data_IF_555318491103
#
_entry.id   IF_555318491103
#
_cell.length_a   1.000
_cell.length_b   1.000
_cell.length_c   1.000
_cell.angle_alpha   90.00
_cell.angle_beta   90.00
_cell.angle_gamma   90.00
#
_symmetry.space_group_name_H-M   'P 1'
#
loop_
_entity.id
_entity.type
_entity.pdbx_description
1 polymer ?
#
# COMPACT_ATOMS: atom_id res chain seq x y z
N UNK A 1 -12.01 -5.84 -26.52
CA UNK A 1 -10.75 -5.95 -25.78
C UNK A 1 -10.92 -5.67 -24.54
N UNK A 2 -10.32 -6.22 -23.41
CA UNK A 2 -10.66 -5.48 -22.18
C UNK A 2 -8.72 -4.56 -20.86
N UNK A 3 -9.45 -3.54 -21.50
CA UNK A 3 -8.13 -2.93 -21.46
C UNK A 3 -7.63 -3.21 -19.84
N UNK A 4 -6.41 -2.69 -19.72
CA UNK A 4 -5.56 -2.27 -18.44
C UNK A 4 -5.70 -1.23 -17.48
N UNK A 5 -6.10 -1.01 -16.43
CA UNK A 5 -5.73 0.32 -15.36
C UNK A 5 -4.85 0.59 -14.82
N UNK A 6 -3.95 1.12 -14.10
CA UNK A 6 -2.80 1.49 -13.32
C UNK A 6 -3.30 2.49 -12.37
N UNK A 7 -3.07 2.54 -11.26
CA UNK A 7 -2.69 3.86 -10.41
C UNK A 7 -2.15 3.69 -9.26
N UNK A 8 -0.44 4.80 -9.52
CA UNK A 8 0.65 4.73 -8.82
C UNK A 8 0.84 6.11 -7.67
N UNK A 9 0.61 5.61 -6.86
CA UNK A 9 0.50 6.72 -5.86
C UNK A 9 1.95 6.50 -4.92
N UNK A 10 2.36 7.76 -4.63
CA UNK A 10 4.34 7.88 -3.79
C UNK A 10 3.86 9.64 -3.19
N UNK A 11 3.98 9.27 -2.08
CA UNK A 11 3.52 10.65 -1.22
C UNK A 11 4.91 11.18 -0.67
N UNK A 12 5.90 11.63 -0.99
CA UNK A 12 6.79 11.91 0.46
C UNK A 12 6.69 13.06 1.42
N UNK A 13 5.49 14.17 0.76
CA UNK A 13 5.39 15.46 1.04
C UNK A 13 3.69 15.25 1.91
N UNK A 14 3.67 15.48 3.28
CA UNK A 14 2.18 16.00 3.78
C UNK A 14 2.17 16.83 4.12
N UNK A 15 1.11 17.90 3.51
CA UNK A 15 0.85 19.35 3.29
C UNK A 15 0.46 20.01 5.06
N UNK A 16 -0.08 19.33 5.29
CA UNK A 16 -0.54 20.02 7.17
C UNK A 16 0.55 19.12 8.06
N UNK A 17 1.15 18.40 7.75
CA UNK A 17 2.65 17.62 8.64
C UNK A 17 4.14 17.85 8.01
N UNK A 18 4.32 18.95 7.69
CA UNK A 18 5.22 18.84 7.24
C UNK A 18 6.70 17.96 7.60
N UNK A 19 6.68 17.88 9.36
CA UNK A 19 7.94 16.68 9.78
C UNK A 19 7.68 15.49 9.47
N UNK A 20 6.32 15.02 9.22
CA UNK A 20 6.51 13.88 8.44
C UNK A 20 6.39 13.88 6.83
N UNK A 21 8.32 14.14 6.28
CA UNK A 21 8.23 14.20 5.53
C UNK A 21 9.02 12.30 5.26
N UNK A 22 8.65 12.12 4.21
CA UNK A 22 9.41 10.78 3.51
C UNK A 22 10.45 11.26 2.22
N UNK A 23 10.89 10.28 1.97
CA UNK A 23 12.37 10.68 0.80
C UNK A 23 12.17 9.55 -0.40
N UNK A 24 11.51 8.27 -0.23
CA UNK A 24 11.60 6.98 -1.35
C UNK A 24 10.31 7.03 -2.14
N UNK A 25 8.80 7.48 -1.33
CA UNK A 25 7.69 6.92 -2.05
C UNK A 25 7.37 7.15 -3.47
N UNK A 26 7.87 9.22 -3.53
CA UNK A 26 7.75 8.99 -4.97
C UNK A 26 8.78 8.25 -5.73
N UNK A 27 9.83 7.79 -5.79
CA UNK A 27 10.80 7.16 -6.18
C UNK A 27 9.90 5.87 -6.43
N UNK A 28 9.42 5.03 -5.84
CA UNK A 28 8.54 4.10 -5.66
C UNK A 28 7.78 3.95 -6.74
N UNK A 29 7.10 4.88 -6.64
CA UNK A 29 5.76 5.65 -7.87
C UNK A 29 6.23 5.17 -9.22
N UNK A 30 7.27 6.13 -9.27
CA UNK A 30 8.08 6.13 -10.49
C UNK A 30 8.68 4.75 -10.94
N UNK A 31 9.06 3.42 -10.03
CA UNK A 31 9.40 2.22 -10.36
C UNK A 31 8.28 1.20 -10.55
N UNK A 32 7.39 1.55 -9.96
CA UNK A 32 5.87 0.69 -10.34
C UNK A 32 5.61 1.00 -11.70
N UNK A 33 5.81 2.29 -12.03
CA UNK A 33 5.29 2.76 -13.47
C UNK A 33 6.04 2.24 -14.41
N UNK A 34 7.82 2.47 -14.04
CA UNK A 34 8.25 1.21 -15.00
C UNK A 34 8.46 0.15 -15.37
N UNK A 35 8.00 -0.39 -14.24
CA UNK A 35 7.96 -1.63 -14.13
C UNK A 35 6.68 -2.46 -14.88
N UNK A 36 5.58 -1.50 -14.82
CA UNK A 36 4.56 -1.83 -15.35
C UNK A 36 4.62 -2.08 -16.99
N UNK A 37 4.96 -0.77 -17.95
CA UNK A 37 5.50 -0.16 -18.70
C UNK A 37 6.01 -1.40 -19.07
N UNK A 38 7.15 -1.80 -18.66
CA UNK A 38 8.77 -2.91 -19.36
C UNK A 38 8.06 -3.98 -19.16
N UNK A 39 7.42 -4.60 -18.12
CA UNK A 39 7.04 -5.88 -17.79
C UNK A 39 5.36 -6.42 -17.98
N UNK A 40 4.63 -5.31 -17.59
CA UNK A 40 3.31 -5.70 -17.78
C UNK A 40 2.39 -5.52 -18.57
N UNK A 41 3.09 -4.95 -19.78
CA UNK A 41 2.55 -4.43 -21.05
C UNK A 41 1.93 -3.42 -21.02
N UNK A 42 1.55 -2.14 -19.94
CA UNK A 42 0.61 -1.39 -19.93
C UNK A 42 1.60 -0.16 -20.40
N UNK A 43 0.30 0.67 -21.23
CA UNK A 43 0.86 1.90 -21.85
C UNK A 43 0.73 3.31 -21.15
N UNK A 44 1.14 4.47 -21.54
CA UNK A 44 1.36 5.40 -20.26
C UNK A 44 0.35 5.91 -20.54
N UNK A 45 -1.14 5.54 -21.12
CA UNK A 45 -2.44 6.30 -21.16
C UNK A 45 -3.12 5.24 -20.20
N UNK A 46 -2.81 4.39 -20.23
CA UNK A 46 -3.08 2.90 -19.07
C UNK A 46 -3.03 3.18 -17.37
N UNK A 47 -1.76 4.25 -17.21
CA UNK A 47 -1.28 4.58 -15.89
C UNK A 47 -1.96 6.00 -15.28
N UNK A 48 -1.83 6.03 -14.51
CA UNK A 48 -2.23 7.42 -13.60
C UNK A 48 -1.64 7.45 -12.55
N UNK A 49 -0.41 8.38 -12.43
CA UNK A 49 0.65 8.74 -11.46
C UNK A 49 0.08 9.89 -10.67
N UNK A 50 0.05 9.87 -9.23
CA UNK A 50 -0.13 10.35 -8.34
C UNK A 50 0.56 10.62 -7.60
N UNK A 51 1.17 12.00 -7.17
CA UNK A 51 2.41 12.41 -6.33
C UNK A 51 2.49 13.29 -5.68
N UNK A 52 3.07 13.06 -4.29
CA UNK A 52 2.84 14.77 -3.34
C UNK A 52 1.46 15.67 -3.62
N UNK A 53 1.54 16.76 -3.36
CA UNK A 53 0.32 17.30 -4.02
C UNK A 53 -0.83 17.30 -4.90
N UNK A 54 -0.94 16.22 -5.62
CA UNK A 54 -1.44 15.98 -6.46
C UNK A 54 -2.45 14.50 -5.95
N UNK A 55 -1.88 13.91 -4.58
CA UNK A 55 -1.61 12.59 -3.83
C UNK A 55 -2.48 12.90 -2.70
N UNK A 56 -3.80 13.56 -3.11
CA UNK A 56 -5.11 13.94 -2.27
C UNK A 56 -5.72 12.86 -1.83
N UNK A 57 -6.78 12.49 -0.90
CA UNK A 57 -7.69 12.23 -0.47
C UNK A 57 -9.07 11.87 -1.82
N UNK A 58 -8.83 12.55 -2.02
CA UNK A 58 -10.09 13.34 -2.81
C UNK A 58 -9.68 12.67 -4.66
N UNK A 59 -8.16 12.78 -5.00
CA UNK A 59 -7.65 12.72 -6.24
C UNK A 59 -7.60 10.86 -6.62
N UNK A 60 -6.77 10.36 -5.43
CA UNK A 60 -6.95 9.24 -5.05
C UNK A 60 -8.00 8.00 -5.18
N UNK A 61 -9.02 8.46 -4.35
CA UNK A 61 -10.68 7.59 -4.36
C UNK A 61 -11.14 8.43 -5.79
N UNK A 62 -11.31 9.26 -6.52
CA UNK A 62 -11.55 9.75 -7.37
C UNK A 62 -10.85 8.72 -8.94
N UNK A 63 -9.37 8.34 -9.31
CA UNK A 63 -9.40 7.56 -9.65
C UNK A 63 -9.54 6.00 -9.56
N UNK A 64 -9.64 5.27 -8.50
CA UNK A 64 -9.78 4.40 -7.33
C UNK A 64 -11.37 4.05 -8.49
N UNK A 65 -12.42 5.06 -7.88
CA UNK A 65 -13.97 5.08 -8.49
C UNK A 65 -14.23 4.88 -9.91
N UNK A 66 -13.07 5.55 -10.95
CA UNK A 66 -13.34 5.34 -11.85
C UNK A 66 -12.29 4.03 -12.50
N UNK A 67 -11.69 3.35 -12.02
CA UNK A 67 -11.19 2.29 -11.92
C UNK A 67 -12.25 1.32 -11.91
N UNK A 68 -12.95 1.16 -11.25
CA UNK A 68 -14.14 0.28 -10.42
C UNK A 68 -15.51 0.32 -11.42
N UNK A 69 -15.47 1.59 -11.71
CA UNK A 69 -16.08 1.47 -12.81
C UNK A 69 -16.11 1.49 -13.90
N UNK A 70 -14.77 1.46 -14.65
CA UNK A 70 -14.13 0.91 -15.86
C UNK A 70 -14.48 -0.82 -15.78
N UNK A 71 -13.98 -0.91 -14.80
CA UNK A 71 -13.92 -2.56 -14.34
C UNK A 71 -15.88 -3.12 -15.04
N UNK A 72 -16.94 -2.48 -14.07
CA UNK A 72 -17.70 -2.71 -13.75
C UNK A 72 -18.50 -2.87 -15.47
N UNK A 73 -18.33 -1.49 -15.99
CA UNK A 73 -18.50 -1.60 -17.67
C UNK A 73 -17.88 -2.32 -18.83
N UNK A 74 -17.28 -3.10 -18.23
CA UNK A 74 -16.23 -4.26 -19.27
C UNK A 74 -15.08 -3.43 -20.09
N UNK A 75 -14.69 -2.39 -19.02
CA UNK A 75 -13.55 -1.84 -19.92
C UNK A 75 -12.32 -2.32 -20.05
N UNK A 76 -12.25 -2.78 -18.16
CA UNK A 76 -11.01 -2.91 -17.81
C UNK A 76 -10.82 -4.41 -17.09
N UNK A 77 -10.10 -5.62 -17.76
CA UNK A 77 -9.97 -6.80 -17.25
C UNK A 77 -8.64 -6.98 -16.23
N UNK A 78 -8.24 -5.77 -16.18
CA UNK A 78 -7.05 -5.77 -15.29
C UNK A 78 -6.50 -4.21 -14.22
N UNK A 79 -6.53 -4.70 -13.07
CA UNK A 79 -6.84 -3.02 -12.38
C UNK A 79 -5.56 -3.42 -11.24
N UNK A 80 -4.83 -2.38 -11.41
CA UNK A 80 -3.54 -2.11 -10.33
C UNK A 80 -3.50 -0.97 -9.74
N UNK A 81 -3.51 -1.13 -8.44
CA UNK A 81 -3.45 -0.10 -7.00
C UNK A 81 -1.74 -0.01 -6.56
N UNK A 82 -1.19 1.17 -6.88
CA UNK A 82 0.55 1.01 -5.74
C UNK A 82 -0.16 2.19 -4.44
N UNK A 83 0.68 2.05 -4.12
CA UNK A 83 0.60 3.20 -2.94
C UNK A 83 1.84 3.10 -1.99
N UNK A 84 2.42 4.31 -1.68
CA UNK A 84 3.79 4.36 -1.34
C UNK A 84 3.89 5.74 -0.11
N UNK A 85 3.25 5.46 1.02
CA UNK A 85 2.88 6.66 2.24
C UNK A 85 3.15 6.12 3.25
N UNK A 86 2.91 7.28 4.01
CA UNK A 86 2.39 6.57 5.72
C UNK A 86 1.06 6.04 5.80
N UNK A 87 1.40 4.88 6.79
CA UNK A 87 0.02 4.32 7.42
C UNK A 87 0.33 4.62 8.78
N UNK A 88 -1.61 4.64 8.95
CA UNK A 88 -1.69 4.75 10.51
C UNK A 88 -2.60 3.76 11.11
N UNK A 89 -3.36 4.13 12.26
CA UNK A 89 -4.46 3.53 12.92
C UNK A 89 -5.55 4.87 13.13
N UNK A 90 -7.02 4.39 12.86
CA UNK A 90 -8.21 5.30 13.34
C UNK A 90 -9.01 4.19 14.44
N UNK A 91 -9.92 4.63 15.36
CA UNK A 91 -10.83 3.61 16.12
C UNK A 91 -11.74 3.83 14.70
N UNK A 92 -12.42 2.05 15.20
CA UNK A 92 -13.34 1.70 14.12
C UNK A 92 -14.74 2.61 14.66
N UNK A 93 -14.98 2.98 13.06
CA UNK A 93 -16.06 4.00 13.49
C UNK A 93 -17.27 3.18 12.84
N UNK A 94 -17.22 1.96 12.19
CA UNK A 94 -18.48 1.28 11.48
C UNK A 94 -18.73 0.25 12.63
N UNK A 95 -18.46 0.30 13.95
CA UNK A 95 -18.92 -0.64 15.34
C UNK A 95 -19.35 -1.74 14.66
N UNK A 96 -18.68 -2.49 13.79
CA UNK A 96 -19.09 -3.78 12.69
C UNK A 96 -17.67 -4.73 14.15
N UNK A 97 -17.00 -4.21 14.93
CA UNK A 97 -16.00 -5.00 15.79
C UNK A 97 -15.59 -4.56 16.67
N UNK A 98 -16.17 -5.10 18.03
CA UNK A 98 -16.53 -4.19 19.01
C UNK A 98 -14.56 -3.87 20.49
N UNK A 99 -13.59 -4.86 19.53
CA UNK A 99 -12.51 -4.55 19.77
C UNK A 99 -11.10 -4.69 18.84
N UNK A 100 -11.46 -3.53 17.77
CA UNK A 100 -10.64 -3.35 16.52
C UNK A 100 -10.53 -2.29 16.42
N UNK A 101 -9.25 -2.11 15.64
CA UNK A 101 -9.23 -0.76 15.29
C UNK A 101 -9.04 -0.40 13.35
N UNK A 102 -9.44 -0.01 12.62
CA UNK A 102 -8.88 0.03 11.19
C UNK A 102 -7.69 0.43 10.92
N UNK A 103 -7.17 0.03 9.85
CA UNK A 103 -5.97 0.52 9.01
C UNK A 103 -6.09 1.47 8.04
N UNK A 104 -5.62 2.75 8.35
CA UNK A 104 -5.42 3.83 7.73
C UNK A 104 -4.58 4.64 6.79
N UNK A 105 -4.37 4.55 5.54
CA UNK A 105 -3.12 5.01 4.48
C UNK A 105 -3.70 6.79 4.61
N UNK A 106 -2.10 7.59 4.65
CA UNK A 106 -2.11 8.68 4.77
C UNK A 106 -1.93 9.75 3.43
N UNK A 107 -2.72 10.27 2.73
CA UNK A 107 -2.93 11.20 2.00
C UNK A 107 -2.17 12.14 1.37
N UNK A 108 -1.71 12.61 0.71
CA UNK A 108 -0.75 14.47 1.07
C UNK A 108 -1.18 15.56 1.64
N UNK A 109 -2.51 15.33 1.76
CA UNK A 109 -3.80 16.34 2.64
C UNK A 109 -4.15 16.01 4.02
N UNK A 110 -3.44 14.92 3.93
CA UNK A 110 -3.84 14.66 5.57
C UNK A 110 -3.69 15.64 6.92
N UNK A 111 -4.90 15.25 7.73
CA UNK A 111 -5.17 16.79 8.28
C UNK A 111 -5.96 16.32 9.73
N UNK A 112 -6.04 16.64 10.78
CA UNK A 112 -6.84 16.81 11.37
C UNK A 112 -8.22 17.49 12.21
N UNK A 113 -9.16 17.02 12.63
CA UNK A 113 -10.08 17.86 13.34
C UNK A 113 -10.52 17.69 14.73
N UNK A 114 -10.35 18.05 15.30
CA UNK A 114 -10.43 17.88 16.97
C UNK A 114 -9.19 16.96 17.66
N UNK A 115 -9.50 15.92 18.50
CA UNK A 115 -8.65 15.03 18.75
C UNK A 115 -8.50 13.69 17.44
N UNK A 116 -8.57 13.47 16.19
CA UNK A 116 -8.64 12.48 15.76
C UNK A 116 -8.31 12.50 13.89
N UNK A 117 -8.29 11.88 13.05
CA UNK A 117 -7.80 12.47 11.90
C UNK A 117 -8.97 12.78 11.33
N UNK A 118 -9.07 13.82 10.18
CA UNK A 118 -10.02 13.94 9.47
C UNK A 118 -10.37 13.23 8.50
N UNK A 119 -11.67 12.60 8.81
CA UNK A 119 -12.23 11.41 7.50
C UNK A 119 -12.55 11.99 6.15
N UNK A 120 -12.43 13.52 5.80
CA UNK A 120 -12.14 13.85 4.67
C UNK A 120 -10.66 13.94 4.13
N UNK A 121 -9.50 13.80 4.68
CA UNK A 121 -8.14 13.72 4.57
C UNK A 121 -7.97 12.08 5.06
N UNK A 122 -8.16 11.04 5.11
CA UNK A 122 -7.51 9.96 5.89
C UNK A 122 -8.21 8.94 4.54
N UNK A 123 -7.41 7.77 4.49
CA UNK A 123 -8.55 6.55 4.09
C UNK A 123 -8.50 5.84 4.47
N UNK A 124 -9.18 4.92 4.97
CA UNK A 124 -9.35 3.91 5.88
C UNK A 124 -9.61 2.67 4.96
N UNK A 125 -9.12 1.58 5.20
CA UNK A 125 -9.36 0.67 4.79
C UNK A 125 -10.90 -0.54 4.22
N UNK A 126 -11.79 0.00 5.20
CA UNK A 126 -13.12 0.14 4.94
C UNK A 126 -13.57 0.81 3.41
N UNK A 127 -13.10 2.10 3.30
CA UNK A 127 -13.40 2.68 1.99
C UNK A 127 -13.05 1.91 0.60
N UNK A 128 -11.91 1.33 0.79
CA UNK A 128 -10.87 1.00 -0.08
C UNK A 128 -12.12 -0.64 0.02
N UNK A 129 -12.49 -1.42 0.80
CA UNK A 129 -12.88 -2.92 0.93
C UNK A 129 -14.24 -2.45 0.22
N UNK A 130 -15.02 -1.32 0.35
CA UNK A 130 -16.22 -1.16 -0.14
C UNK A 130 -16.49 -0.62 -1.50
N UNK A 131 -15.20 0.16 -1.91
CA UNK A 131 -14.94 0.18 -3.64
C UNK A 131 -15.13 -1.27 -4.34
N UNK A 132 -13.40 -1.94 -3.64
CA UNK A 132 -13.33 -3.25 -4.17
C UNK A 132 -14.06 -4.38 -4.59
N UNK A 133 -15.16 -4.50 -3.70
CA UNK A 133 -15.88 -5.82 -3.55
C UNK A 133 -17.24 -5.50 -4.68
N UNK A 134 -17.00 -4.12 -5.06
CA UNK A 134 -17.66 -3.86 -6.43
C UNK A 134 -16.91 -4.56 -8.11
N UNK A 135 -16.05 -4.61 -8.01
CA UNK A 135 -15.09 -5.06 -9.04
C UNK A 135 -15.44 -6.38 -9.50
N UNK A 136 -16.59 -6.73 -10.88
CA UNK A 136 -16.61 -8.27 -10.98
C UNK A 136 -15.65 -9.39 -10.86
N UNK A 137 -15.81 -10.22 -10.83
CA UNK A 137 -15.06 -11.80 -10.79
C UNK A 137 -13.75 -11.65 -11.63
N UNK A 138 -14.39 -11.68 -12.94
CA UNK A 138 -13.51 -11.84 -13.52
C UNK A 138 -12.15 -10.91 -14.20
N UNK A 139 -12.60 -9.69 -13.35
CA UNK A 139 -11.48 -8.72 -13.22
C UNK A 139 -10.63 -8.88 -12.57
N UNK A 140 -9.19 -8.57 -12.95
CA UNK A 140 -7.96 -9.47 -11.52
C UNK A 140 -7.50 -7.74 -11.48
N UNK A 141 -8.06 -7.99 -9.73
CA UNK A 141 -7.43 -6.86 -8.42
C UNK A 141 -5.86 -6.76 -8.08
N UNK A 142 -4.79 -6.05 -8.79
CA UNK A 142 -3.46 -6.63 -7.85
C UNK A 142 -3.24 -4.91 -7.03
N UNK A 143 -2.94 -5.35 -5.99
CA UNK A 143 -2.80 -3.98 -5.15
C UNK A 143 -1.45 -3.98 -4.25
N UNK A 144 -0.43 -3.24 -4.07
CA UNK A 144 0.87 -2.96 -3.64
C UNK A 144 1.32 -1.57 -2.52
N UNK A 145 0.71 -1.90 -1.16
CA UNK A 145 1.25 -1.70 -0.48
C UNK A 145 2.04 -1.54 -0.01
N UNK A 146 3.28 -0.06 0.19
CA UNK A 146 4.57 -0.23 0.56
C UNK A 146 4.18 1.24 1.71
N UNK A 147 3.68 0.52 2.88
CA UNK A 147 2.91 1.58 4.11
C UNK A 147 3.34 0.45 5.47
N UNK A 148 3.41 1.11 6.54
CA UNK A 148 2.31 0.66 7.52
C UNK A 148 1.91 0.89 8.52
N UNK A 149 1.41 0.28 9.64
CA UNK A 149 -0.44 0.93 10.10
C UNK A 149 0.26 0.75 11.51
N UNK A 150 0.92 -0.23 12.47
CA UNK A 150 1.46 -0.42 14.08
C UNK A 150 1.93 0.86 14.63
N UNK A 151 2.90 1.48 13.85
CA UNK A 151 3.88 2.35 14.46
C UNK A 151 4.83 1.18 15.63
N UNK A 152 4.38 -0.03 15.93
CA UNK A 152 5.22 -1.29 17.09
C UNK A 152 6.00 -2.37 15.78
N UNK A 153 6.94 -3.10 15.96
CA UNK A 153 7.67 -3.29 15.61
C UNK A 153 9.02 -2.92 14.88
N UNK A 154 9.54 -1.27 15.42
CA UNK A 154 10.46 -0.55 14.83
C UNK A 154 11.62 -1.73 15.86
N UNK A 155 12.25 -1.95 15.36
CA UNK A 155 14.20 -2.48 16.24
C UNK A 155 15.36 -1.48 16.32
N UNK A 156 15.56 -1.63 17.39
CA UNK A 156 17.32 -0.75 17.56
C UNK A 156 17.78 -0.70 15.96
N UNK A 157 17.75 -2.03 15.32
CA UNK A 157 18.97 -2.01 14.09
C UNK A 157 18.05 -1.42 13.31
N UNK A 158 17.19 -1.33 13.06
CA UNK A 158 16.20 0.10 11.99
C UNK A 158 16.81 1.68 12.24
N UNK A 159 16.89 2.07 13.22
CA UNK A 159 17.21 3.24 14.20
C UNK A 159 18.67 3.58 13.85
N UNK A 160 19.74 2.41 13.75
CA UNK A 160 20.97 2.37 13.46
C UNK A 160 21.48 3.12 12.07
N UNK A 161 20.67 2.44 11.33
CA UNK A 161 20.64 2.06 9.51
C UNK A 161 19.77 3.95 9.52
N UNK A 162 19.54 4.86 10.21
CA UNK A 162 19.05 5.55 10.08
C UNK A 162 17.65 5.75 8.83
N UNK A 163 16.76 4.70 9.25
CA UNK A 163 15.74 3.89 8.52
C UNK A 163 14.47 4.87 8.90
N UNK A 164 13.53 5.80 8.20
CA UNK A 164 12.55 6.24 8.33
C UNK A 164 11.30 5.55 8.35
N UNK A 165 10.25 5.23 9.24
CA UNK A 165 9.60 4.16 9.54
C UNK A 165 8.19 5.12 8.41
N UNK A 166 7.62 4.33 8.06
CA UNK A 166 6.00 5.05 6.99
C UNK A 166 5.00 4.37 7.68
N UNK A 167 5.42 5.54 9.01
CA UNK A 167 4.20 5.15 10.21
C UNK A 167 3.97 6.51 10.76
N UNK A 168 2.58 7.18 10.21
CA UNK A 168 2.01 8.58 11.62
C UNK A 168 1.46 8.31 12.40
N UNK A 169 1.31 8.14 13.69
CA UNK A 169 0.79 7.90 14.95
C UNK A 169 -0.40 8.93 15.22
N UNK A 170 -1.17 8.62 15.49
CA UNK A 170 -2.54 9.21 15.76
C UNK A 170 -2.51 10.09 15.83
N UNK A 171 -3.41 11.46 15.80
CA UNK A 171 -2.73 12.98 16.49
C UNK A 171 -2.97 13.55 17.39
N UNK A 172 -3.68 13.16 18.47
CA UNK A 172 -4.06 13.33 20.02
C UNK A 172 -3.13 11.99 20.95
N UNK A 173 -2.93 11.91 22.01
CA UNK A 173 -3.01 11.08 22.67
C UNK A 173 -4.11 10.39 23.01
N UNK A 174 -5.32 10.81 23.12
CA UNK A 174 -6.53 10.33 23.34
C UNK A 174 -6.96 9.85 22.11
N UNK A 175 -6.44 9.85 20.83
CA UNK A 175 -6.79 8.85 19.69
C UNK A 175 -6.00 8.03 20.03
N UNK A 176 -4.60 7.94 20.52
CA UNK A 176 -3.39 6.90 20.47
C UNK A 176 -4.16 5.95 21.50
N UNK A 177 -4.66 6.78 22.94
CA UNK A 177 -5.13 5.38 23.51
C UNK A 177 -6.30 4.67 23.19
N UNK A 178 -6.76 4.93 22.26
CA UNK A 178 -8.09 4.52 22.10
C UNK A 178 -7.67 3.40 20.68
N UNK A 179 -6.35 3.58 19.93
CA UNK A 179 -5.79 2.32 19.29
C UNK A 179 -4.39 1.62 19.53
N UNK A 180 -3.93 2.11 20.72
CA UNK A 180 -3.27 0.89 21.67
C UNK A 180 -3.47 -0.19 22.12
N UNK A 181 -2.78 -1.17 21.89
CA UNK A 181 -2.87 -2.28 22.22
C UNK A 181 -3.78 -3.07 21.48
N UNK A 182 -4.73 -2.65 20.62
CA UNK A 182 -5.63 -3.18 19.77
C UNK A 182 -6.08 -3.53 18.58
N UNK A 183 -5.91 -4.95 18.45
CA UNK A 183 -5.98 -5.96 17.19
C UNK A 183 -6.55 -4.92 16.06
N UNK A 184 -6.02 -5.10 14.79
CA UNK A 184 -5.72 -4.53 13.81
C UNK A 184 -6.74 -5.29 12.82
N UNK A 185 -7.84 -4.92 12.12
CA UNK A 185 -8.19 -4.98 11.24
C UNK A 185 -7.76 -4.74 9.69
N UNK A 186 -7.04 -4.99 8.66
CA UNK A 186 -6.75 -4.70 7.80
C UNK A 186 -7.20 -5.41 6.65
N UNK A 187 -7.00 -4.68 5.20
CA UNK A 187 -7.71 -4.58 3.95
C UNK A 187 -7.56 -6.30 3.64
N UNK A 188 -6.98 -6.86 3.59
CA UNK A 188 -7.10 -8.20 3.10
C UNK A 188 -8.35 -8.80 3.94
N UNK A 189 -8.10 -8.77 4.91
CA UNK A 189 -9.35 -9.52 6.19
C UNK A 189 -10.49 -9.00 5.52
N UNK A 190 -10.53 -8.07 5.57
CA UNK A 190 -11.78 -6.82 5.13
C UNK A 190 -12.23 -7.35 4.17
N UNK A 191 -11.79 -7.45 3.01
CA UNK A 191 -11.94 -7.59 1.53
C UNK A 191 -12.44 -9.70 1.70
N UNK A 192 -11.88 -10.53 2.75
CA UNK A 192 -12.01 -11.71 2.76
C UNK A 192 -13.54 -12.35 3.83
N UNK A 193 -13.71 -11.76 4.55
CA UNK A 193 -15.37 -11.29 5.08
C UNK A 193 -16.07 -10.75 4.17
N UNK A 194 -16.13 -10.27 3.17
CA UNK A 194 -17.19 -9.86 1.69
C UNK A 194 -17.25 -10.89 1.20
N UNK A 195 -16.20 -11.56 1.14
CA UNK A 195 -16.39 -12.48 0.19
C UNK A 195 -15.32 -12.19 -1.39
N UNK A 196 -15.05 -11.41 -1.24
CA UNK A 196 -13.80 -10.99 -2.63
C UNK A 196 -12.66 -12.20 -1.94
N UNK A 197 -11.90 -12.85 -2.94
CA UNK A 197 -10.94 -13.96 -2.71
C UNK A 197 -9.97 -13.64 -3.59
N UNK A 198 -10.57 -13.14 -5.42
CA UNK A 198 -9.85 -12.98 -6.07
C UNK A 198 -8.55 -12.03 -6.20
N UNK A 199 -8.59 -11.22 -4.93
CA UNK A 199 -7.78 -10.22 -5.26
C UNK A 199 -6.28 -10.45 -5.24
N UNK A 200 -5.41 -9.60 -5.67
CA UNK A 200 -3.67 -10.13 -5.22
C UNK A 200 -3.47 -8.84 -4.36
N UNK A 201 -3.31 -9.12 -3.12
CA UNK A 201 -2.09 -8.30 -2.13
C UNK A 201 -0.64 -8.24 -2.26
N UNK A 202 -0.02 -7.40 -2.13
CA UNK A 202 1.44 -7.47 -1.70
C UNK A 202 1.42 -6.32 -0.39
N UNK A 203 1.97 -6.83 0.91
CA UNK A 203 1.90 -5.89 1.84
C UNK A 203 3.68 -5.78 2.22
N UNK A 204 4.07 -5.04 2.22
CA UNK A 204 5.78 -4.71 2.48
C UNK A 204 6.13 -5.50 3.69
N UNK A 205 5.06 -5.29 4.90
CA UNK A 205 5.77 -5.69 5.80
C UNK A 205 4.64 -6.63 6.85
N UNK A 206 4.37 -7.31 7.75
CA UNK A 206 3.41 -7.93 8.85
C UNK A 206 2.93 -6.71 9.42
N UNK A 207 1.64 -6.82 9.85
CA UNK A 207 1.01 -6.23 10.68
C UNK A 207 1.87 -5.17 12.01
N UNK A 208 2.10 -6.45 12.77
CA UNK A 208 3.15 -6.50 13.92
C UNK A 208 4.32 -5.06 13.24
N UNK A 209 4.53 -4.67 12.67
CA UNK A 209 5.99 -4.52 11.49
C UNK A 209 5.89 -3.54 11.17
N UNK A 210 6.88 -2.43 10.59
CA UNK A 210 7.25 -1.51 10.12
C UNK A 210 7.81 -1.62 8.19
N UNK A 211 7.70 -1.03 7.68
CA UNK A 211 7.64 -0.68 6.18
C UNK A 211 8.96 0.46 6.45
N UNK A 212 10.62 0.15 5.96
CA UNK A 212 11.17 1.17 6.03
C UNK A 212 11.13 2.44 4.83
N UNK A 213 11.32 3.40 4.65
CA UNK A 213 12.19 4.50 3.92
C UNK A 213 13.36 4.66 4.06
N UNK A 214 14.20 4.22 3.20
CA UNK A 214 15.84 3.72 3.14
C UNK A 214 16.49 4.63 2.51
N UNK A 215 18.39 4.60 2.17
CA UNK A 215 18.90 4.84 1.38
C UNK A 215 19.08 4.22 0.90
N UNK A 216 18.49 3.01 -0.32
CA UNK A 216 19.43 2.36 -1.12
C UNK A 216 20.50 2.15 -2.51
N UNK A 217 21.56 2.20 -2.06
CA UNK A 217 22.62 2.18 -3.78
C UNK A 217 22.36 3.87 -3.91
N UNK A 218 22.34 4.69 -2.92
CA UNK A 218 22.60 5.97 -3.32
C UNK A 218 21.05 7.11 -3.25
N UNK A 219 20.20 6.40 -3.62
CA UNK A 219 19.06 6.89 -3.91
C UNK A 219 17.81 6.41 -2.40
N UNK A 220 16.74 7.29 -2.54
CA UNK A 220 15.62 7.01 -1.55
C UNK A 220 14.47 5.86 -2.02
N UNK A 221 14.16 5.11 -1.46
CA UNK A 221 13.16 3.97 -1.80
C UNK A 221 12.27 3.37 -0.68
N UNK A 222 10.82 2.97 -0.68
CA UNK A 222 10.97 1.64 -0.04
C UNK A 222 11.77 0.41 0.19
N UNK A 223 12.12 0.36 1.09
CA UNK A 223 12.89 -1.21 1.19
C UNK A 223 11.97 -2.22 0.26
N UNK A 224 10.86 -2.56 0.41
CA UNK A 224 9.91 -3.63 -0.14
C UNK A 224 9.93 -3.45 -1.79
N UNK A 225 9.30 -2.15 -2.03
CA UNK A 225 9.29 -1.55 -3.26
C UNK A 225 10.36 -1.94 -4.22
N UNK A 226 11.83 -1.17 -3.58
CA UNK A 226 13.38 -1.43 -4.19
C UNK A 226 13.17 -2.90 -4.81
N UNK A 227 13.18 -3.69 -3.70
CA UNK A 227 13.54 -4.99 -3.62
C UNK A 227 12.40 -6.09 -4.88
N UNK A 228 11.15 -5.52 -4.54
CA UNK A 228 10.51 -6.30 -5.49
C UNK A 228 10.77 -5.84 -6.97
N UNK A 229 10.47 -4.23 -7.60
CA UNK A 229 10.94 -4.05 -8.44
C UNK A 229 12.55 -4.34 -9.39
N UNK A 230 13.23 -4.28 -8.50
CA UNK A 230 14.58 -5.18 -8.22
C UNK A 230 14.75 -6.53 -9.35
N UNK A 231 13.84 -7.57 -8.22
CA UNK A 231 13.62 -9.21 -8.59
C UNK A 231 12.69 -9.61 -9.70
N UNK A 232 11.78 -8.41 -10.18
CA UNK A 232 11.06 -8.51 -10.86
C UNK A 232 11.77 -8.07 -12.23
N UNK A 233 12.70 -7.55 -12.26
CA UNK A 233 13.73 -6.92 -13.60
C UNK A 233 14.40 -8.17 -13.68
N UNK A 234 15.29 -8.55 -12.68
CA UNK A 234 16.53 -9.20 -12.75
C UNK A 234 15.70 -10.63 -13.59
N UNK A 235 14.49 -11.31 -13.01
CA UNK A 235 13.32 -12.13 -13.47
C UNK A 235 13.00 -12.12 -14.74
N UNK A 236 12.96 -11.17 -15.08
CA UNK A 236 12.08 -10.61 -16.25
C UNK A 236 10.25 -11.20 -16.91
N UNK A 237 10.00 -10.49 -15.43
CA UNK A 237 8.60 -11.63 -14.82
C UNK A 237 8.59 -12.61 -15.38
N UNK A 238 9.32 -13.67 -14.93
CA UNK A 238 9.07 -15.20 -15.34
C UNK A 238 9.20 -16.17 -14.29
N UNK A 239 9.45 -15.08 -13.11
CA UNK A 239 9.13 -16.33 -11.42
C UNK A 239 7.93 -16.18 -10.88
N UNK A 240 7.20 -17.25 -10.53
CA UNK A 240 6.00 -16.92 -9.99
C UNK A 240 5.95 -16.09 -8.84
N UNK A 241 4.87 -15.55 -8.50
CA UNK A 241 4.87 -14.45 -7.04
C UNK A 241 5.18 -15.31 -5.69
N UNK A 242 4.81 -16.44 -5.50
CA UNK A 242 5.49 -17.11 -4.21
C UNK A 242 7.29 -17.07 -4.56
N UNK A 243 7.95 -17.22 -5.95
CA UNK A 243 9.37 -16.94 -6.02
C UNK A 243 9.83 -15.21 -5.98
N UNK A 244 9.08 -14.90 -6.20
CA UNK A 244 9.37 -13.34 -6.08
C UNK A 244 9.53 -12.74 -5.09
N UNK A 245 8.63 -13.34 -3.51
CA UNK A 245 8.74 -13.21 -2.47
C UNK A 245 9.63 -13.58 -1.60
N UNK A 246 9.96 -14.61 -1.88
CA UNK A 246 10.97 -15.42 -1.35
C UNK A 246 12.05 -14.68 -1.62
N UNK A 247 12.28 -14.40 -2.66
CA UNK A 247 13.69 -13.56 -3.17
C UNK A 247 13.65 -12.34 -2.69
N UNK A 248 12.59 -11.46 -2.52
CA UNK A 248 12.69 -9.68 -1.66
C UNK A 248 12.60 -10.32 -0.32
N UNK A 249 12.42 -11.52 0.35
CA UNK A 249 12.48 -11.60 1.71
C UNK A 249 14.24 -11.81 2.01
N UNK A 250 14.79 -12.60 0.95
CA UNK A 250 16.28 -12.66 0.73
C UNK A 250 16.58 -11.61 1.25
N UNK A 251 16.51 -10.65 0.02
CA UNK A 251 17.59 -9.11 -0.04
C UNK A 251 17.19 -8.77 0.99
N UNK A 252 15.56 -8.64 1.58
CA UNK A 252 15.37 -7.19 2.62
C UNK A 252 16.17 -8.11 4.23
N UNK A 253 16.12 -9.21 4.14
CA UNK A 253 17.28 -9.97 4.96
C UNK A 253 18.54 -9.53 4.80
N UNK A 254 19.52 -9.84 3.84
CA UNK A 254 20.71 -9.35 2.93
C UNK A 254 20.92 -7.94 3.31
N UNK A 255 19.78 -6.95 3.57
CA UNK A 255 20.25 -5.96 3.54
C UNK A 255 20.13 -5.47 5.29
N UNK A 256 19.73 -5.86 6.17
CA UNK A 256 19.48 -5.94 7.34
C UNK A 256 17.79 -5.63 7.87
N UNK A 257 17.18 -5.51 7.16
CA UNK A 257 16.00 -5.21 7.76
C UNK A 257 15.05 -6.07 7.73
N UNK A 258 14.12 -5.35 8.87
CA UNK A 258 13.35 -6.44 10.09
C UNK A 258 12.14 -6.73 9.26
N UNK A 259 11.36 -6.00 8.28
CA UNK A 259 10.04 -5.82 7.84
C UNK A 259 10.06 -7.58 7.14
N UNK A 260 8.88 -8.21 7.59
CA UNK A 260 8.51 -9.73 6.55
C UNK A 260 7.31 -8.93 5.60
N UNK A 261 7.31 -9.03 4.01
CA UNK A 261 6.25 -8.72 3.39
C UNK A 261 5.66 -9.97 2.91
N UNK A 262 4.03 -9.53 2.72
CA UNK A 262 2.87 -10.49 2.66
C UNK A 262 2.58 -10.33 0.95
N UNK A 263 2.79 -11.55 0.97
CA UNK A 263 1.41 -11.87 -0.32
C UNK A 263 -0.06 -12.45 0.67
N UNK A 264 -0.67 -11.83 -0.05
CA UNK A 264 -2.41 -12.28 0.48
C UNK A 264 -2.94 -12.40 -1.39
N UNK A 265 -3.46 -13.94 -1.66
CA UNK A 265 -3.73 -14.13 -3.03
C UNK A 265 -4.27 -15.34 -2.68
N UNK A 266 -5.78 -16.02 -3.24
CA UNK A 266 -5.89 -17.90 -3.76
C UNK A 266 -4.53 -17.93 -3.79
N UNK A 267 -4.44 -19.53 -3.23
CA UNK A 267 -3.59 -20.65 -3.96
C UNK A 267 -2.98 -20.88 -5.44
N UNK A 268 -4.19 -20.51 -6.39
CA UNK A 268 -3.97 -20.51 -7.38
C UNK A 268 -3.40 -19.41 -8.50
N UNK A 269 -3.79 -18.11 -7.83
CA UNK A 269 -2.84 -17.15 -7.73
C UNK A 269 -1.18 -16.91 -7.74
N UNK A 270 -0.96 -17.55 -6.55
CA UNK A 270 0.50 -17.51 -5.68
C UNK A 270 1.64 -18.01 -6.89
N UNK A 271 0.92 -19.49 -7.76
CA UNK A 271 2.07 -19.75 -8.37
C UNK A 271 1.61 -19.37 -9.85
N UNK A 272 0.70 -18.49 -10.19
CA UNK A 272 1.34 -17.66 -11.64
C UNK A 272 2.24 -16.36 -11.46
N UNK A 273 2.94 -16.33 -12.69
CA UNK A 273 4.10 -15.33 -13.11
C UNK A 273 3.87 -13.58 -12.42
N UNK A 274 4.74 -13.18 -11.70
CA UNK A 274 4.41 -11.60 -10.82
C UNK A 274 3.86 -11.17 -11.43
#
# INVERSE_FOLDING_TARGET
MTGKRALCVGINNFKNFPSAALRGCVNDANDMEKLLKNLFGFQAVDIVKLTDTKATKTNIMKNLKEMVHGAKSGKYSHIIFTMSSHGTQVPDLSGDEPDRVDEAFCPNDLAQKGDDWDSNHIIVDDELRDLFIQIPEDVVLEVYLDTCHSGTGLKAIDLLFGRQTRYIPPPSLEAFKRVDGKRQRGLNKSLLEKGMVQHILWAACRADQTSADANIDGDWHGAFTYYFCKEMNVSQNKLTRNEILEKVRKDLRAGNYTQIPQLECEATARNKNG
#
